data_IF_344882901267
#
_entry.id   IF_344882901267
#
_cell.length_a   1.000
_cell.length_b   1.000
_cell.length_c   1.000
_cell.angle_alpha   90.00
_cell.angle_beta   90.00
_cell.angle_gamma   90.00
#
_symmetry.space_group_name_H-M   'P 1'
#
loop_
_entity.id
_entity.type
_entity.pdbx_description
1 polymer ?
#
# COMPACT_ATOMS: atom_id res chain seq x y z
N UNK A 1 -52.49 -44.08 78.84
CA UNK A 1 -51.42 -44.12 78.62
C UNK A 1 -51.19 -44.82 77.57
N UNK A 2 -50.55 -44.81 76.89
CA UNK A 2 -50.82 -45.30 75.38
C UNK A 2 -49.60 -46.19 74.62
N UNK A 3 -50.10 -47.05 73.89
CA UNK A 3 -49.82 -48.47 72.92
C UNK A 3 -48.77 -48.77 72.44
N UNK A 4 -47.86 -49.69 72.69
CA UNK A 4 -46.95 -50.88 71.79
C UNK A 4 -46.57 -50.45 70.93
N UNK A 5 -45.20 -51.48 70.55
CA UNK A 5 -44.91 -52.65 69.29
C UNK A 5 -43.14 -51.38 68.84
N UNK A 6 -42.60 -52.31 68.69
CA UNK A 6 -42.14 -53.22 68.43
C UNK A 6 -40.81 -53.83 67.73
N UNK A 7 -39.59 -54.74 68.52
CA UNK A 7 -39.24 -55.16 67.72
C UNK A 7 -38.64 -55.67 66.15
N UNK A 8 -37.75 -55.25 64.95
CA UNK A 8 -37.07 -56.16 64.65
C UNK A 8 -35.17 -55.90 64.77
N UNK A 9 -34.97 -57.30 64.61
CA UNK A 9 -33.25 -57.01 64.58
C UNK A 9 -33.27 -58.20 63.97
N UNK A 10 -32.35 -58.56 62.93
CA UNK A 10 -31.65 -59.73 61.85
C UNK A 10 -32.75 -60.73 61.60
N UNK A 11 -32.28 -61.24 60.20
CA UNK A 11 -31.56 -62.44 60.36
C UNK A 11 -31.57 -62.86 58.36
N UNK A 12 -30.21 -63.39 58.14
CA UNK A 12 -29.83 -63.95 56.70
C UNK A 12 -29.52 -62.99 55.73
N UNK A 13 -28.61 -63.35 55.34
CA UNK A 13 -27.91 -63.49 54.04
C UNK A 13 -28.17 -64.59 52.84
N UNK A 14 -28.16 -64.35 51.30
CA UNK A 14 -27.32 -64.86 50.44
C UNK A 14 -27.96 -64.38 49.21
N UNK A 15 -26.77 -63.94 48.54
CA UNK A 15 -26.63 -64.37 46.72
C UNK A 15 -25.50 -64.04 46.42
N UNK A 16 -24.57 -64.39 46.09
CA UNK A 16 -23.06 -64.23 45.57
C UNK A 16 -23.58 -63.91 43.80
N UNK A 17 -22.76 -62.81 43.73
CA UNK A 17 -22.69 -62.40 42.26
C UNK A 17 -21.53 -61.97 42.09
N UNK A 18 -20.76 -62.04 41.45
CA UNK A 18 -19.13 -61.81 41.28
C UNK A 18 -19.51 -60.45 39.98
N UNK A 19 -18.49 -59.50 39.67
CA UNK A 19 -17.86 -58.86 38.91
C UNK A 19 -16.99 -57.78 39.65
N UNK A 20 -15.45 -57.82 39.69
CA UNK A 20 -14.19 -57.43 39.00
C UNK A 20 -14.56 -55.79 38.50
N UNK A 21 -13.54 -55.61 39.48
CA UNK A 21 -12.59 -53.97 39.12
C UNK A 21 -13.30 -52.74 38.85
N UNK A 22 -13.50 -52.06 39.48
CA UNK A 22 -13.68 -50.60 39.43
C UNK A 22 -12.79 -49.96 40.72
N UNK A 23 -11.75 -50.32 40.60
CA UNK A 23 -9.92 -49.60 41.25
C UNK A 23 -9.64 -48.82 40.83
N UNK A 24 -9.04 -49.10 39.56
CA UNK A 24 -7.74 -48.86 38.62
C UNK A 24 -8.08 -48.03 38.29
N UNK A 25 -9.51 -47.32 37.80
CA UNK A 25 -10.06 -46.44 36.75
C UNK A 25 -9.90 -44.89 37.36
N UNK A 26 -10.15 -44.79 38.44
CA UNK A 26 -9.92 -43.83 39.36
C UNK A 26 -8.21 -43.06 39.34
N UNK A 27 -7.53 -43.91 39.39
CA UNK A 27 -5.76 -43.67 39.58
C UNK A 27 -5.58 -43.22 38.00
N UNK A 28 -6.13 -43.29 36.67
CA UNK A 28 -5.91 -42.88 36.05
C UNK A 28 -6.44 -41.61 35.69
N UNK A 29 -7.89 -41.22 36.24
CA UNK A 29 -8.18 -39.95 35.72
C UNK A 29 -7.67 -38.27 36.82
N UNK A 30 -6.77 -38.94 37.01
CA UNK A 30 -5.85 -37.70 37.81
C UNK A 30 -4.69 -37.26 36.74
N UNK A 31 -3.69 -38.09 35.82
CA UNK A 31 -2.52 -37.91 35.04
C UNK A 31 -3.38 -36.88 33.68
N UNK A 32 -2.89 -36.16 33.36
CA UNK A 32 -3.33 -35.73 32.45
C UNK A 32 -4.07 -34.35 32.27
N UNK A 33 -4.23 -33.64 33.25
CA UNK A 33 -4.14 -32.08 32.63
C UNK A 33 -2.86 -31.50 32.52
N UNK A 34 -1.93 -31.41 31.59
CA UNK A 34 -1.25 -30.50 31.27
C UNK A 34 -1.65 -28.82 31.53
N UNK A 35 -0.76 -28.53 32.41
CA UNK A 35 -1.12 -27.41 32.87
C UNK A 35 0.09 -26.51 31.44
N UNK A 36 -0.93 -26.09 30.90
CA UNK A 36 -0.24 -24.99 29.72
C UNK A 36 -0.54 -23.91 29.83
N UNK A 37 0.49 -23.56 30.48
CA UNK A 37 1.66 -22.35 30.82
C UNK A 37 1.26 -21.20 29.57
N UNK A 38 0.28 -20.85 29.66
CA UNK A 38 -0.10 -19.65 28.78
C UNK A 38 0.45 -18.29 29.19
N UNK A 39 2.04 -18.16 28.29
CA UNK A 39 3.12 -17.37 28.90
C UNK A 39 1.90 -15.92 27.79
N UNK A 40 0.94 -15.79 28.39
CA UNK A 40 0.08 -14.52 27.45
C UNK A 40 0.86 -13.56 27.63
N UNK A 41 1.71 -12.94 28.39
CA UNK A 41 2.61 -11.69 27.90
C UNK A 41 3.17 -11.96 26.93
N UNK A 42 4.14 -12.94 26.49
CA UNK A 42 4.91 -13.30 25.42
C UNK A 42 4.07 -13.11 24.46
N UNK A 43 2.78 -13.91 24.03
CA UNK A 43 1.81 -13.54 22.90
C UNK A 43 1.51 -12.34 22.77
N UNK A 44 1.03 -11.79 24.01
CA UNK A 44 0.46 -10.26 24.13
C UNK A 44 1.66 -9.28 23.32
N UNK A 45 3.04 -8.90 23.89
CA UNK A 45 3.69 -8.39 23.23
C UNK A 45 4.04 -8.53 21.90
N UNK A 46 4.21 -10.01 21.53
CA UNK A 46 4.12 -10.13 19.98
C UNK A 46 2.86 -9.60 19.24
N UNK A 47 1.61 -9.58 19.61
CA UNK A 47 0.57 -9.12 18.97
C UNK A 47 0.51 -8.01 18.81
N UNK A 48 0.96 -6.94 20.06
CA UNK A 48 1.08 -6.00 19.76
C UNK A 48 2.27 -5.26 19.16
N UNK A 49 3.21 -5.65 19.10
CA UNK A 49 4.66 -5.16 18.12
C UNK A 49 3.79 -6.01 16.68
N UNK A 50 2.95 -6.31 16.47
CA UNK A 50 2.71 -6.96 14.94
C UNK A 50 1.38 -5.59 15.10
N UNK A 51 0.55 -5.41 15.47
CA UNK A 51 -0.47 -4.11 15.48
C UNK A 51 0.42 -2.84 14.98
N UNK A 52 1.51 -2.55 16.28
CA UNK A 52 1.92 -1.27 15.68
C UNK A 52 2.78 -0.76 14.28
N UNK A 53 3.57 -2.55 13.98
CA UNK A 53 4.15 -3.05 12.97
C UNK A 53 3.11 -2.73 11.72
N UNK A 54 2.16 -3.06 11.53
CA UNK A 54 0.99 -2.98 10.83
C UNK A 54 0.67 -1.48 10.78
N UNK A 55 0.45 -1.21 11.81
CA UNK A 55 0.36 0.78 11.77
C UNK A 55 1.06 1.60 10.82
N UNK A 56 2.14 1.41 11.49
CA UNK A 56 3.40 1.90 11.15
C UNK A 56 3.45 1.78 9.70
N UNK A 57 3.25 0.43 8.76
CA UNK A 57 3.52 0.65 7.32
C UNK A 57 2.13 1.49 6.73
N UNK A 58 0.98 1.23 7.67
CA UNK A 58 -0.34 2.11 7.39
C UNK A 58 0.21 4.11 6.73
N UNK A 59 0.62 4.21 8.05
CA UNK A 59 0.80 5.66 8.35
C UNK A 59 1.77 6.23 7.76
N UNK A 60 2.75 5.71 6.56
CA UNK A 60 3.82 6.06 5.50
C UNK A 60 3.12 7.40 4.33
N UNK A 61 2.06 7.16 3.75
CA UNK A 61 1.33 7.64 3.17
C UNK A 61 1.80 9.45 3.58
N UNK A 62 2.31 10.10 2.67
CA UNK A 62 3.22 11.29 2.82
C UNK A 62 2.21 12.06 2.75
N UNK A 63 1.63 13.17 3.60
CA UNK A 63 0.41 13.77 3.62
C UNK A 63 1.55 15.10 2.42
N UNK A 64 0.17 15.97 1.47
CA UNK A 64 0.76 16.73 0.38
C UNK A 64 0.11 17.70 1.55
N UNK A 65 1.12 18.81 1.88
CA UNK A 65 1.25 20.19 2.22
C UNK A 65 -0.02 21.15 1.63
N UNK A 66 -0.89 22.04 2.23
CA UNK A 66 -1.70 22.81 1.43
C UNK A 66 -0.93 23.81 0.48
N UNK A 67 0.06 24.12 0.64
CA UNK A 67 0.83 25.32 -0.17
C UNK A 67 1.34 24.45 -1.11
N UNK A 68 1.89 23.07 -0.97
CA UNK A 68 2.19 22.08 -2.40
C UNK A 68 1.35 22.17 -3.24
N UNK A 69 -0.60 22.15 -2.55
CA UNK A 69 -1.06 21.72 -3.63
C UNK A 69 -1.62 22.94 -4.26
N UNK A 70 -1.44 24.14 -4.06
CA UNK A 70 -1.34 25.65 -4.27
C UNK A 70 -0.52 25.60 -5.48
N UNK A 71 0.74 25.41 -5.16
CA UNK A 71 2.05 25.41 -6.44
C UNK A 71 1.40 24.54 -7.77
N UNK A 72 1.17 23.22 -7.29
CA UNK A 72 0.36 21.83 -8.29
C UNK A 72 -0.44 22.84 -8.92
N UNK A 73 -1.88 23.55 -8.24
CA UNK A 73 -3.05 24.39 -9.40
C UNK A 73 -2.40 25.02 -10.08
N UNK A 74 -1.31 25.53 -9.43
CA UNK A 74 -0.95 27.03 -10.33
C UNK A 74 0.04 26.78 -11.36
N UNK A 75 0.79 25.93 -11.05
CA UNK A 75 1.99 25.86 -12.03
C UNK A 75 2.42 24.21 -12.12
N UNK A 76 1.63 23.31 -11.75
CA UNK A 76 1.75 21.96 -11.79
C UNK A 76 3.46 21.41 -11.54
N UNK A 77 3.69 22.28 -10.61
CA UNK A 77 4.70 21.62 -9.98
C UNK A 77 4.58 21.59 -8.70
N UNK A 78 4.95 19.62 -8.28
CA UNK A 78 4.97 19.37 -6.69
C UNK A 78 6.37 19.52 -6.04
N UNK A 79 6.72 20.78 -5.65
CA UNK A 79 8.37 20.18 -4.90
C UNK A 79 8.52 19.49 -3.90
N UNK A 80 9.16 18.61 -3.97
CA UNK A 80 9.87 17.50 -2.96
C UNK A 80 8.84 16.69 -2.59
N UNK A 81 7.56 16.44 -4.14
CA UNK A 81 6.97 15.03 -3.98
C UNK A 81 7.78 14.31 -4.44
N UNK A 82 6.94 12.45 -3.89
CA UNK A 82 7.22 11.16 -4.12
C UNK A 82 6.91 11.08 -5.40
N UNK A 83 7.51 10.22 -6.56
CA UNK A 83 6.80 9.06 -7.22
C UNK A 83 6.19 8.49 -6.43
N UNK A 84 4.60 8.58 -7.55
CA UNK A 84 3.32 7.56 -6.79
C UNK A 84 2.66 8.58 -6.71
N UNK A 85 2.88 9.83 -5.78
CA UNK A 85 1.63 10.61 -5.30
C UNK A 85 0.80 10.93 -5.87
N UNK A 86 -0.22 10.77 -5.10
CA UNK A 86 -1.60 10.80 -5.78
C UNK A 86 -2.17 11.74 -5.46
N UNK A 87 -2.83 12.92 -6.18
CA UNK A 87 -3.57 14.49 -5.55
C UNK A 87 -5.01 14.02 -5.32
N UNK A 88 -5.78 14.25 -4.16
CA UNK A 88 -7.06 14.32 -3.66
C UNK A 88 -7.66 15.59 -4.46
N UNK A 89 -8.81 15.04 -5.09
CA UNK A 89 -9.66 16.17 -5.90
C UNK A 89 -8.71 16.63 -6.98
N UNK A 90 -7.91 15.80 -8.02
CA UNK A 90 -7.44 16.81 -9.08
C UNK A 90 -7.96 17.10 -10.20
N UNK A 91 -9.57 16.61 -10.20
CA UNK A 91 -10.06 17.20 -11.15
C UNK A 91 -10.79 18.62 -10.95
N UNK A 92 -10.51 19.12 -9.48
CA UNK A 92 -10.43 20.41 -9.11
C UNK A 92 -9.26 21.55 -9.29
N UNK A 93 -8.31 20.69 -9.96
CA UNK A 93 -6.80 21.35 -10.21
C UNK A 93 -7.05 22.20 -11.41
N UNK A 94 -7.92 21.84 -12.66
CA UNK A 94 -7.82 22.48 -13.54
C UNK A 94 -6.97 22.45 -14.20
N UNK A 95 -6.08 21.02 -14.58
CA UNK A 95 -4.31 21.12 -14.67
C UNK A 95 -4.34 21.46 -16.22
N UNK A 96 -3.88 21.99 -16.90
CA UNK A 96 -4.08 21.91 -18.68
C UNK A 96 -2.69 21.46 -18.63
N UNK A 97 -2.93 20.88 -20.30
CA UNK A 97 -1.01 20.54 -21.13
C UNK A 97 -0.40 21.84 -21.29
N UNK A 98 0.71 21.37 -20.81
CA UNK A 98 1.95 22.02 -20.92
C UNK A 98 3.14 21.64 -20.58
N UNK A 99 3.96 22.21 -21.62
CA UNK A 99 5.56 21.93 -21.39
C UNK A 99 6.27 22.31 -20.20
N UNK A 100 7.57 21.35 -19.79
CA UNK A 100 8.85 21.65 -19.14
C UNK A 100 10.15 21.61 -19.41
N UNK A 101 10.80 22.77 -18.74
CA UNK A 101 12.00 22.32 -18.73
C UNK A 101 12.71 21.90 -17.85
N UNK A 102 13.36 21.25 -17.26
CA UNK A 102 14.01 20.04 -16.20
C UNK A 102 15.39 20.57 -16.37
N UNK A 103 16.10 20.84 -15.33
CA UNK A 103 17.57 20.93 -15.00
C UNK A 103 17.95 19.74 -14.26
N UNK A 104 19.32 18.73 -14.89
CA UNK A 104 19.48 17.75 -13.86
C UNK A 104 20.82 18.33 -12.97
N UNK A 105 20.87 17.86 -11.95
CA UNK A 105 21.71 18.33 -11.07
C UNK A 105 23.16 17.80 -11.65
N UNK A 106 23.18 16.74 -12.24
CA UNK A 106 24.94 15.98 -12.63
C UNK A 106 24.89 15.98 -13.82
N UNK A 107 26.23 15.69 -14.57
CA UNK A 107 26.30 15.67 -15.72
C UNK A 107 26.73 14.23 -16.27
N UNK A 108 24.87 13.77 -15.94
CA UNK A 108 24.60 12.20 -16.69
C UNK A 108 24.16 12.31 -17.98
N UNK A 109 24.76 10.73 -18.36
CA UNK A 109 24.31 10.74 -19.63
C UNK A 109 22.83 10.18 -20.08
N UNK A 110 22.48 9.61 -18.86
CA UNK A 110 21.12 8.42 -19.29
C UNK A 110 20.81 8.85 -17.63
N UNK A 111 19.19 9.17 -17.37
CA UNK A 111 18.35 9.56 -16.61
C UNK A 111 17.38 8.80 -16.17
N UNK A 112 16.09 8.25 -15.14
CA UNK A 112 15.04 8.06 -14.95
C UNK A 112 13.92 8.96 -15.19
N UNK A 113 13.13 8.50 -16.08
CA UNK A 113 11.75 9.10 -15.60
C UNK A 113 10.51 8.48 -15.33
N UNK A 114 9.80 8.46 -14.57
CA UNK A 114 8.76 8.26 -13.32
C UNK A 114 7.79 8.59 -13.93
N UNK A 115 6.46 7.92 -14.44
CA UNK A 115 5.28 8.32 -14.85
C UNK A 115 4.17 7.44 -14.00
N UNK A 116 3.17 8.44 -13.99
CA UNK A 116 2.25 7.58 -13.19
C UNK A 116 0.59 8.63 -13.26
N UNK A 117 -0.39 7.84 -12.94
CA UNK A 117 -1.88 8.35 -12.86
C UNK A 117 -1.51 8.74 -11.31
N UNK A 118 -1.99 10.78 -11.17
CA UNK A 118 -2.12 11.13 -10.30
C UNK A 118 -3.85 11.75 -9.37
N UNK A 119 -4.80 11.19 -10.69
CA UNK A 119 -5.73 11.25 -9.97
C UNK A 119 -6.53 10.10 -9.80
N UNK A 120 -6.91 9.55 -10.93
CA UNK A 120 -7.95 8.12 -10.53
C UNK A 120 -7.73 7.09 -11.38
N UNK A 121 -7.49 5.70 -11.57
CA UNK A 121 -6.69 5.13 -12.43
C UNK A 121 -8.44 3.98 -12.93
N UNK A 122 -8.23 5.08 -13.98
CA UNK A 122 -9.68 4.60 -14.95
C UNK A 122 -9.03 3.76 -16.50
N UNK A 123 -7.98 3.67 -16.41
CA UNK A 123 -7.35 3.17 -17.54
C UNK A 123 -6.62 3.81 -18.87
N UNK A 124 -6.47 5.25 -17.88
CA UNK A 124 -5.76 6.20 -19.56
C UNK A 124 -4.47 5.18 -19.69
N UNK A 125 -4.07 5.76 -21.36
CA UNK A 125 -2.91 5.42 -21.48
C UNK A 125 -2.25 6.24 -22.29
N UNK A 126 -0.51 6.06 -22.44
CA UNK A 126 0.49 7.74 -23.21
C UNK A 126 1.03 6.57 -23.71
N UNK A 127 1.78 6.95 -24.62
CA UNK A 127 3.10 6.88 -25.44
C UNK A 127 4.15 7.99 -25.07
N UNK A 128 5.14 7.48 -24.76
CA UNK A 128 6.70 8.44 -24.67
C UNK A 128 7.86 8.51 -25.21
N UNK A 129 8.16 9.43 -25.87
CA UNK A 129 9.21 9.38 -26.91
C UNK A 129 10.32 10.24 -26.65
N UNK A 130 11.56 9.99 -26.63
CA UNK A 130 12.81 10.87 -26.18
C UNK A 130 13.50 11.37 -27.74
N UNK A 131 13.53 12.32 -28.18
CA UNK A 131 13.80 12.91 -29.34
C UNK A 131 13.02 12.39 -30.60
N UNK A 132 12.06 12.26 -30.40
CA UNK A 132 11.17 12.03 -31.45
C UNK A 132 10.88 10.43 -31.61
N UNK A 133 11.69 9.72 -30.95
CA UNK A 133 11.72 8.36 -30.98
C UNK A 133 10.69 7.48 -30.28
N UNK A 134 9.71 7.06 -30.24
CA UNK A 134 8.90 5.85 -29.26
C UNK A 134 10.30 5.28 -28.27
N UNK A 135 10.33 5.43 -27.49
CA UNK A 135 10.47 4.44 -26.09
C UNK A 135 9.75 3.56 -25.51
N UNK A 136 8.75 4.43 -25.15
CA UNK A 136 7.46 3.45 -24.71
C UNK A 136 6.06 3.86 -25.23
N UNK A 137 5.38 2.33 -25.87
CA UNK A 137 4.22 2.47 -26.67
C UNK A 137 2.71 2.08 -25.68
N UNK A 138 1.87 2.58 -26.03
CA UNK A 138 0.54 2.46 -25.35
C UNK A 138 0.45 1.96 -24.20
N UNK A 139 1.37 2.32 -22.74
CA UNK A 139 1.47 2.21 -21.83
C UNK A 139 0.64 2.74 -20.92
N UNK A 140 -0.18 2.35 -20.20
CA UNK A 140 -1.31 2.15 -19.10
C UNK A 140 -0.55 2.93 -18.06
N UNK A 141 -1.65 4.08 -17.65
CA UNK A 141 -0.88 4.75 -16.57
C UNK A 141 -1.91 4.50 -15.21
N UNK A 142 -0.89 4.04 -14.27
CA UNK A 142 -1.30 3.47 -12.91
C UNK A 142 -0.94 4.27 -11.42
N UNK A 143 -1.50 4.71 -10.61
CA UNK A 143 -0.63 5.08 -9.18
C UNK A 143 0.76 4.94 -9.21
N UNK A 144 0.78 2.90 -9.62
CA UNK A 144 1.83 2.68 -9.44
C UNK A 144 3.23 3.30 -10.51
N UNK A 145 4.15 3.57 -10.36
CA UNK A 145 5.21 4.71 -10.83
C UNK A 145 5.93 3.79 -12.18
N UNK A 146 5.07 4.04 -13.30
CA UNK A 146 6.29 3.09 -14.75
C UNK A 146 7.66 3.93 -14.64
N UNK A 147 8.44 2.89 -14.65
CA UNK A 147 9.88 3.58 -15.02
C UNK A 147 10.53 3.25 -16.33
N UNK A 148 11.16 4.32 -16.78
CA UNK A 148 11.81 4.45 -17.90
C UNK A 148 13.26 5.19 -18.06
N UNK A 149 14.18 4.49 -18.67
CA UNK A 149 15.23 5.44 -19.02
C UNK A 149 15.48 6.02 -20.37
N UNK A 150 15.92 7.08 -19.76
CA UNK A 150 15.84 8.24 -21.00
C UNK A 150 17.22 8.73 -21.35
N UNK A 151 17.71 9.35 -22.24
CA UNK A 151 19.17 10.13 -22.93
C UNK A 151 18.82 11.41 -22.03
N UNK A 152 19.67 11.77 -21.60
CA UNK A 152 20.20 13.50 -20.88
C UNK A 152 21.76 14.12 -22.12
N UNK A 153 21.43 15.21 -22.37
CA UNK A 153 20.10 16.04 -22.59
C UNK A 153 19.08 14.72 -23.60
N UNK A 154 17.88 15.77 -23.56
CA UNK A 154 17.36 15.21 -24.55
C UNK A 154 15.54 15.98 -23.87
N UNK A 155 14.64 15.65 -25.28
CA UNK A 155 13.62 16.51 -25.25
C UNK A 155 12.34 14.95 -24.92
N UNK A 156 11.64 15.05 -24.03
CA UNK A 156 10.85 13.33 -24.06
C UNK A 156 9.56 14.48 -23.98
N UNK A 157 8.59 13.67 -24.66
CA UNK A 157 6.87 13.83 -25.49
C UNK A 157 6.54 12.69 -24.44
N UNK A 158 5.38 12.86 -23.52
CA UNK A 158 4.49 12.39 -23.73
C UNK A 158 3.05 12.89 -24.29
N UNK A 159 2.94 11.74 -24.53
CA UNK A 159 1.53 11.90 -25.76
C UNK A 159 0.44 10.90 -25.66
N UNK A 160 -1.07 11.66 -25.25
CA UNK A 160 -2.39 10.88 -25.00
C UNK A 160 -2.67 10.14 -25.60
N UNK A 161 -2.84 9.37 -25.43
CA UNK A 161 -4.13 8.05 -26.34
C UNK A 161 -4.81 7.82 -25.96
N UNK A 162 -5.41 7.11 -24.96
CA UNK A 162 -7.05 7.00 -24.63
C UNK A 162 -7.00 7.67 -23.32
N UNK A 163 -8.25 8.03 -23.17
CA UNK A 163 -8.67 8.59 -22.20
C UNK A 163 -9.60 7.37 -21.27
N UNK A 164 -9.58 7.03 -19.81
CA UNK A 164 -10.05 6.14 -19.16
C UNK A 164 -11.30 6.98 -18.64
N UNK A 165 -11.35 8.15 -18.42
CA UNK A 165 -12.62 8.73 -17.99
C UNK A 165 -11.80 10.24 -17.36
N UNK A 166 -12.60 11.07 -17.11
CA UNK A 166 -12.28 12.72 -17.07
C UNK A 166 -11.28 13.37 -17.48
N UNK A 167 -10.67 12.58 -18.28
CA UNK A 167 -9.13 13.51 -19.02
C UNK A 167 -7.99 12.59 -18.76
N UNK A 168 -7.21 12.59 -19.39
CA UNK A 168 -5.75 11.95 -19.00
C UNK A 168 -4.70 12.68 -18.19
N UNK A 169 -5.02 12.34 -16.98
CA UNK A 169 -3.80 12.82 -16.17
C UNK A 169 -2.42 12.22 -15.65
N UNK A 170 -1.53 12.92 -15.40
CA UNK A 170 -0.04 11.97 -15.39
C UNK A 170 0.60 12.97 -14.63
N UNK A 171 1.26 12.36 -13.39
CA UNK A 171 3.29 12.53 -12.97
C UNK A 171 4.03 12.18 -13.73
N UNK A 172 4.95 13.08 -13.64
CA UNK A 172 6.50 13.11 -14.02
C UNK A 172 7.09 13.55 -12.93
N UNK A 173 7.81 12.12 -12.70
CA UNK A 173 9.61 13.03 -11.90
C UNK A 173 10.94 12.24 -12.32
N UNK A 174 11.51 13.05 -12.56
CA UNK A 174 13.18 12.56 -13.03
C UNK A 174 14.32 12.80 -11.73
N UNK A 175 14.18 11.53 -11.40
CA UNK A 175 15.22 11.91 -10.02
C UNK A 175 16.56 12.35 -10.47
N UNK A 176 17.26 13.25 -9.71
CA UNK A 176 18.47 13.45 -10.10
C UNK A 176 18.06 15.27 -10.83
N UNK A 177 16.73 15.74 -10.58
CA UNK A 177 16.68 16.96 -11.49
C UNK A 177 16.82 17.96 -10.01
N UNK A 178 16.75 19.27 -10.06
CA UNK A 178 17.19 20.27 -9.70
C UNK A 178 15.59 20.30 -9.18
N UNK A 179 15.62 20.83 -8.02
CA UNK A 179 14.37 20.98 -7.63
C UNK A 179 14.19 19.91 -6.72
N UNK A 180 14.07 18.64 -6.96
CA UNK A 180 13.47 17.61 -6.89
C UNK A 180 12.26 17.35 -6.43
N UNK A 181 11.41 17.96 -7.36
CA UNK A 181 10.08 18.17 -7.97
C UNK A 181 9.18 17.40 -8.70
N UNK A 182 7.64 17.37 -8.75
CA UNK A 182 7.03 16.26 -9.67
C UNK A 182 6.73 17.64 -10.57
N UNK A 183 6.25 16.88 -11.59
CA UNK A 183 5.47 17.92 -12.66
C UNK A 183 4.14 17.10 -12.85
N UNK A 184 2.92 17.45 -12.92
CA UNK A 184 1.43 17.46 -12.77
C UNK A 184 1.08 17.53 -13.87
N UNK A 185 0.09 17.00 -14.56
CA UNK A 185 0.05 17.74 -16.12
C UNK A 185 -1.16 16.64 -16.89
N UNK A 186 -1.77 17.31 -17.47
CA UNK A 186 -3.16 16.65 -18.20
C UNK A 186 -2.68 16.12 -19.79
N UNK A 187 -2.99 15.40 -20.63
CA UNK A 187 -2.47 15.31 -21.97
C UNK A 187 -3.85 14.83 -22.96
N UNK A 188 -4.44 16.09 -23.01
CA UNK A 188 -5.45 15.41 -23.61
C UNK A 188 -5.46 14.11 -25.27
N UNK A 189 -6.15 13.45 -25.77
CA UNK A 189 -6.14 12.69 -26.81
C UNK A 189 -5.31 13.25 -27.99
N UNK A 190 -4.51 12.66 -28.51
CA UNK A 190 -3.32 12.95 -29.53
C UNK A 190 -2.27 14.40 -29.56
N UNK A 191 -2.53 14.77 -28.06
CA UNK A 191 -1.33 16.18 -27.72
C UNK A 191 -0.92 15.27 -27.16
N UNK A 192 0.94 16.32 -27.72
CA UNK A 192 1.75 15.67 -26.29
C UNK A 192 2.34 16.93 -25.58
N UNK A 193 2.68 16.51 -24.78
CA UNK A 193 3.42 17.29 -23.36
C UNK A 193 5.44 17.02 -23.51
N UNK A 194 5.70 18.53 -23.66
CA UNK A 194 7.43 18.22 -23.42
C UNK A 194 8.03 17.94 -22.48
N UNK A 195 9.03 17.43 -22.53
CA UNK A 195 10.17 17.65 -21.15
C UNK A 195 11.40 18.02 -21.66
N UNK A 196 11.58 19.35 -21.56
CA UNK A 196 12.95 19.53 -21.99
C UNK A 196 14.14 19.47 -21.16
N UNK A 197 14.82 18.66 -20.91
CA UNK A 197 15.95 17.82 -19.92
C UNK A 197 17.17 18.50 -20.37
N UNK A 198 18.10 19.15 -19.69
CA UNK A 198 19.17 19.84 -19.77
C UNK A 198 20.24 19.07 -18.75
N UNK A 199 21.71 19.27 -18.62
CA UNK A 199 22.59 18.72 -17.91
C UNK A 199 22.79 20.19 -17.06
N UNK A 200 23.32 19.66 -16.11
CA UNK A 200 23.95 21.31 -15.52
C UNK A 200 24.14 22.51 -16.27
N UNK A 201 23.53 23.53 -15.88
CA UNK A 201 24.35 24.55 -16.29
C UNK A 201 25.90 25.07 -15.64
N UNK A 202 26.68 25.29 -16.69
CA UNK A 202 28.06 25.11 -15.72
C UNK A 202 28.30 26.82 -15.92
#
# INVERSE_FOLDING_TARGET
MNNNYRDKNRQNLSSLGRTRNSGEDLANKLKVKRAKSKNIHRTAIGLTALVIFCAAIFLNNSSVSTADVTNVKENGIGKGMKAGTVLVAADDLGLQAKDFNVEMKSNVKTGRLLIWDYAAEDGDVVTVKADGKVIAENVGILHEPFSLDIPIPSVVEVVGIKDGGGGITYGVKIPGAVGNSVFFNAAPIGSANKYTITGPVK
#
